data_IF_522596648365
#
_entry.id   IF_522596648365
#
_cell.length_a   1.000
_cell.length_b   1.000
_cell.length_c   1.000
_cell.angle_alpha   90.00
_cell.angle_beta   90.00
_cell.angle_gamma   90.00
#
_symmetry.space_group_name_H-M   'P 1'
#
loop_
_entity.id
_entity.type
_entity.pdbx_description
1 polymer ?
#
# COMPACT_ATOMS: atom_id res chain seq x y z
N UNK A 1 36.11 -9.18 69.31
CA UNK A 1 34.83 -8.02 68.90
C UNK A 1 34.87 -6.91 68.19
N UNK A 2 35.83 -6.54 67.34
CA UNK A 2 36.75 -5.33 66.45
C UNK A 2 36.70 -5.40 65.25
N UNK A 3 35.72 -6.56 64.37
CA UNK A 3 35.55 -6.48 63.34
C UNK A 3 33.68 -6.47 62.91
N UNK A 4 33.03 -6.29 63.37
CA UNK A 4 31.76 -6.56 63.40
C UNK A 4 31.34 -5.32 63.26
N UNK A 5 32.13 -4.40 62.89
CA UNK A 5 31.50 -2.64 63.13
C UNK A 5 31.30 -2.21 61.69
N UNK A 6 32.57 -3.02 61.23
CA UNK A 6 32.82 -2.61 59.37
C UNK A 6 32.22 -3.63 58.48
N UNK A 7 31.23 -4.59 59.05
CA UNK A 7 30.84 -5.54 57.97
C UNK A 7 29.12 -4.90 58.11
N UNK A 8 28.09 -4.38 59.24
CA UNK A 8 27.49 -3.21 59.13
C UNK A 8 27.08 -2.37 57.53
N UNK A 9 28.23 -1.70 57.39
CA UNK A 9 27.71 -0.83 56.47
C UNK A 9 28.22 -1.83 54.93
N UNK A 10 28.76 -2.73 55.00
CA UNK A 10 29.00 -3.13 53.40
C UNK A 10 27.69 -4.12 53.39
N UNK A 11 27.10 -4.39 53.84
CA UNK A 11 25.64 -5.13 54.12
C UNK A 11 24.53 -4.13 54.16
N UNK A 12 24.66 -3.29 54.28
CA UNK A 12 24.14 -2.34 54.07
C UNK A 12 23.98 -1.55 52.49
N UNK A 13 25.22 -1.34 51.89
CA UNK A 13 25.94 -0.99 50.62
C UNK A 13 25.32 -2.11 49.35
N UNK A 14 24.95 -3.50 49.95
CA UNK A 14 24.67 -4.44 49.39
C UNK A 14 23.45 -4.50 49.01
N UNK A 15 22.44 -4.09 49.57
CA UNK A 15 21.05 -4.00 49.71
C UNK A 15 20.46 -3.05 49.16
N UNK A 16 21.57 -1.74 48.85
CA UNK A 16 20.87 -0.81 48.10
C UNK A 16 21.01 -0.58 46.37
N UNK A 17 21.65 -1.82 46.04
CA UNK A 17 22.18 -1.98 44.90
C UNK A 17 21.33 -2.98 44.18
N UNK A 18 20.46 -3.81 45.03
CA UNK A 18 19.37 -4.63 44.78
C UNK A 18 17.96 -4.29 44.30
N UNK A 19 17.48 -2.58 43.87
CA UNK A 19 16.10 -2.40 43.18
C UNK A 19 16.06 -1.23 42.71
N UNK A 20 17.44 -1.76 41.36
CA UNK A 20 17.50 -0.89 40.10
C UNK A 20 17.12 -1.60 38.98
N UNK A 21 16.14 -2.39 38.99
CA UNK A 21 15.20 -2.94 38.12
C UNK A 21 13.47 -2.85 38.21
N UNK A 22 13.05 -1.73 38.60
CA UNK A 22 11.64 -1.49 38.13
C UNK A 22 11.84 -2.17 36.12
N UNK A 23 11.42 -3.54 36.37
CA UNK A 23 10.42 -3.19 35.27
C UNK A 23 9.44 -2.44 35.48
N UNK A 24 9.15 -1.52 34.72
CA UNK A 24 8.44 -0.84 34.14
C UNK A 24 7.28 -1.62 32.81
N UNK A 25 6.91 -2.78 33.48
CA UNK A 25 6.07 -3.13 32.43
C UNK A 25 5.04 -2.22 32.17
N UNK A 26 5.29 -1.18 31.59
CA UNK A 26 4.68 -0.13 31.21
C UNK A 26 3.90 -1.35 29.92
N UNK A 27 2.98 -1.98 30.56
CA UNK A 27 1.89 -2.39 29.62
C UNK A 27 1.23 -1.74 28.54
N UNK A 28 2.38 -1.51 28.02
CA UNK A 28 1.53 -0.64 26.23
C UNK A 28 1.32 -1.95 25.93
N UNK A 29 -0.09 -2.01 25.85
CA UNK A 29 -0.98 -2.89 24.91
C UNK A 29 -0.50 -2.56 24.05
N UNK A 30 0.01 -3.34 22.94
CA UNK A 30 0.35 -3.60 21.75
C UNK A 30 -0.61 -4.19 21.46
N UNK A 31 -1.54 -3.20 20.77
CA UNK A 31 -2.44 -3.06 19.97
C UNK A 31 -1.92 -3.72 18.64
N UNK A 32 -1.54 -5.22 18.96
CA UNK A 32 -1.42 -6.29 18.10
C UNK A 32 -2.69 -6.23 17.24
N UNK A 33 -2.69 -5.35 16.47
CA UNK A 33 -4.03 -5.49 15.14
C UNK A 33 -3.94 -7.35 14.49
N UNK A 34 -4.47 -8.57 14.57
CA UNK A 34 -4.11 -8.99 13.86
C UNK A 34 -3.84 -9.08 12.21
N UNK A 35 -3.25 -9.78 11.61
CA UNK A 35 -3.42 -9.97 10.51
C UNK A 35 -4.39 -10.17 10.04
N UNK A 36 -5.70 -9.17 8.95
CA UNK A 36 -6.87 -9.78 8.61
C UNK A 36 -7.16 -11.41 7.70
N UNK A 37 -7.32 -11.82 7.94
CA UNK A 37 -7.91 -13.34 7.01
C UNK A 37 -7.29 -13.22 5.25
N UNK A 38 -6.79 -13.89 4.90
CA UNK A 38 -6.74 -13.26 3.55
C UNK A 38 -7.29 -13.72 2.25
N UNK A 39 -8.24 -14.76 2.55
CA UNK A 39 -9.13 -14.72 1.91
C UNK A 39 -10.82 -13.82 2.25
N UNK A 40 -10.59 -13.09 3.30
CA UNK A 40 -11.86 -12.36 3.65
C UNK A 40 -11.56 -11.12 2.80
N UNK A 41 -10.04 -10.40 2.93
CA UNK A 41 -9.44 -9.30 2.55
C UNK A 41 -9.12 -9.62 1.22
N UNK A 42 -9.04 -10.23 0.62
CA UNK A 42 -9.30 -10.91 -1.03
C UNK A 42 -10.78 -10.40 -1.53
N UNK A 43 -11.82 -10.81 -0.81
CA UNK A 43 -13.17 -10.35 -1.19
C UNK A 43 -13.23 -9.21 -1.08
N UNK A 44 -12.98 -8.60 -0.31
CA UNK A 44 -13.33 -7.07 0.30
C UNK A 44 -12.47 -6.06 -1.08
N UNK A 45 -11.38 -6.52 -0.57
CA UNK A 45 -10.88 -5.63 -1.64
C UNK A 45 -10.91 -5.81 -3.36
N UNK A 46 -11.23 -6.88 -3.65
CA UNK A 46 -12.00 -7.30 -5.32
C UNK A 46 -13.64 -6.57 -5.00
N UNK A 47 -13.78 -6.26 -4.44
CA UNK A 47 -15.28 -5.64 -4.67
C UNK A 47 -14.68 -4.18 -4.53
N UNK A 48 -14.17 -3.71 -3.25
CA UNK A 48 -13.47 -1.98 -3.46
C UNK A 48 -13.38 -1.52 -5.34
N UNK A 49 -12.31 -2.58 -5.56
CA UNK A 49 -11.78 -2.44 -6.55
C UNK A 49 -12.67 -2.47 -7.64
N UNK A 50 -13.19 -3.72 -7.71
CA UNK A 50 -14.60 -3.71 -8.99
C UNK A 50 -15.74 -2.20 -9.09
N UNK A 51 -15.68 -1.68 -7.70
CA UNK A 51 -16.51 -0.82 -7.65
C UNK A 51 -15.52 0.36 -8.26
N UNK A 52 -14.45 0.60 -8.00
CA UNK A 52 -13.76 1.68 -8.46
C UNK A 52 -13.72 1.84 -10.02
N UNK A 53 -13.16 0.55 -10.48
CA UNK A 53 -13.28 0.34 -12.10
C UNK A 53 -14.61 0.09 -12.58
N UNK A 54 -15.81 0.25 -11.72
CA UNK A 54 -17.25 0.73 -12.72
C UNK A 54 -17.40 1.88 -12.60
N UNK A 55 -17.26 2.71 -11.61
CA UNK A 55 -17.50 4.01 -11.48
C UNK A 55 -16.88 5.35 -11.60
N UNK A 56 -15.40 4.70 -12.41
CA UNK A 56 -14.50 5.45 -12.88
C UNK A 56 -14.09 5.46 -14.65
N UNK A 57 -13.40 6.48 -15.10
CA UNK A 57 -13.41 6.28 -16.60
C UNK A 57 -11.52 7.21 -16.45
N UNK A 58 -10.80 6.71 -17.49
CA UNK A 58 -9.61 7.47 -17.53
C UNK A 58 -9.53 8.29 -19.16
N UNK A 59 -8.49 9.28 -18.79
CA UNK A 59 -8.90 9.95 -20.01
C UNK A 59 -8.51 9.85 -21.89
N UNK A 60 -9.10 8.19 -21.82
CA UNK A 60 -8.73 8.36 -22.93
C UNK A 60 -8.89 8.99 -24.35
N UNK A 61 -10.10 9.77 -24.30
CA UNK A 61 -10.26 10.59 -25.66
C UNK A 61 -9.03 11.57 -25.98
N UNK A 62 -7.91 12.03 -24.69
CA UNK A 62 -6.78 12.32 -24.75
C UNK A 62 -6.07 11.55 -25.80
N UNK A 63 -5.98 10.69 -25.60
CA UNK A 63 -5.03 9.39 -25.71
C UNK A 63 -5.34 9.03 -27.66
N UNK A 64 -6.97 9.32 -27.84
CA UNK A 64 -7.51 8.81 -29.07
C UNK A 64 -6.99 10.15 -29.87
N UNK A 65 -7.22 11.20 -29.35
CA UNK A 65 -6.78 12.74 -30.20
C UNK A 65 -5.76 13.89 -29.53
N UNK A 66 -4.62 13.46 -29.05
CA UNK A 66 -4.22 14.02 -28.05
C UNK A 66 -3.76 15.23 -28.93
N UNK A 67 -4.37 16.34 -27.59
CA UNK A 67 -4.55 17.80 -27.64
C UNK A 67 -2.81 18.24 -27.65
N UNK A 68 -2.06 19.45 -28.53
CA UNK A 68 -1.56 20.06 -28.04
C UNK A 68 -0.83 20.24 -27.27
N UNK A 69 0.42 19.57 -26.37
CA UNK A 69 1.26 19.25 -25.45
C UNK A 69 0.71 18.94 -24.61
N UNK A 70 -0.01 17.38 -25.14
CA UNK A 70 -0.56 16.71 -23.98
C UNK A 70 0.37 15.55 -24.22
N UNK A 71 0.86 15.53 -22.22
CA UNK A 71 1.45 14.73 -21.29
C UNK A 71 1.89 13.44 -21.30
N UNK A 72 0.59 12.94 -21.94
CA UNK A 72 0.74 11.40 -22.11
C UNK A 72 0.73 10.67 -20.83
N UNK A 73 0.30 11.18 -19.57
CA UNK A 73 0.06 11.14 -18.37
C UNK A 73 -1.85 10.24 -18.12
N UNK A 74 -1.91 9.29 -17.55
CA UNK A 74 -3.22 8.58 -17.25
C UNK A 74 -3.52 9.51 -16.23
N UNK A 75 -5.19 10.04 -16.22
CA UNK A 75 -5.82 10.97 -15.04
C UNK A 75 -7.20 10.08 -15.23
N UNK A 76 -7.88 9.47 -13.68
CA UNK A 76 -8.94 8.72 -13.40
C UNK A 76 -9.92 10.05 -13.09
N UNK A 77 -11.08 9.86 -13.56
CA UNK A 77 -11.95 10.43 -13.05
C UNK A 77 -13.55 9.83 -13.02
N UNK A 78 -14.68 10.79 -12.50
CA UNK A 78 -15.68 9.75 -11.53
C UNK A 78 -16.84 10.03 -13.07
N UNK A 79 -17.61 8.68 -13.19
CA UNK A 79 -18.23 8.93 -13.80
C UNK A 79 -19.60 9.40 -13.91
N UNK A 80 -19.71 10.46 -13.83
CA UNK A 80 -21.37 11.61 -12.94
C UNK A 80 -21.37 12.98 -13.74
N UNK A 81 -22.74 13.54 -13.77
CA UNK A 81 -22.99 14.76 -14.35
C UNK A 81 -22.33 14.72 -16.21
N UNK A 82 -21.02 15.32 -16.15
CA UNK A 82 -20.96 15.43 -17.63
C UNK A 82 -20.62 14.44 -17.96
N UNK A 83 -20.06 13.83 -17.47
CA UNK A 83 -19.21 12.05 -17.70
C UNK A 83 -19.92 10.75 -17.49
N UNK A 84 -21.33 11.14 -17.47
CA UNK A 84 -22.33 9.97 -17.04
C UNK A 84 -22.15 8.77 -18.84
N UNK A 85 -21.43 9.77 -19.87
CA UNK A 85 -21.77 8.79 -20.93
C UNK A 85 -19.74 7.81 -21.43
N UNK A 86 -19.38 8.51 -20.22
CA UNK A 86 -17.84 7.75 -20.18
C UNK A 86 -17.72 6.19 -20.41
N UNK A 87 -17.12 5.64 -21.16
CA UNK A 87 -16.70 4.04 -20.95
C UNK A 87 -15.86 3.77 -19.35
N UNK A 88 -17.07 2.70 -18.71
CA UNK A 88 -15.81 2.88 -17.29
C UNK A 88 -14.71 1.63 -17.58
N UNK A 89 -13.79 1.96 -16.69
CA UNK A 89 -12.51 1.11 -16.23
C UNK A 89 -12.92 -0.13 -16.53
N UNK A 90 -14.12 -0.68 -16.00
CA UNK A 90 -13.98 -2.78 -15.95
C UNK A 90 -14.05 -2.72 -17.08
N UNK A 91 -14.45 -2.11 -18.17
CA UNK A 91 -14.62 -2.32 -19.76
C UNK A 91 -13.23 -2.27 -20.23
N UNK A 92 -12.39 -1.40 -20.13
CA UNK A 92 -11.07 -1.09 -20.68
C UNK A 92 -9.84 -2.17 -20.04
N UNK A 93 -10.04 -2.39 -19.03
CA UNK A 93 -8.64 -3.43 -18.37
C UNK A 93 -8.91 -4.90 -18.50
N UNK A 94 -7.94 -5.05 -18.66
CA UNK A 94 -8.14 -6.69 -18.44
C UNK A 94 -7.29 -6.91 -17.14
N UNK A 95 -7.33 -8.33 -16.38
CA UNK A 95 -6.60 -8.93 -15.15
C UNK A 95 -5.75 -10.32 -15.66
N UNK A 96 -4.92 -10.37 -14.37
CA UNK A 96 -4.31 -11.83 -14.42
C UNK A 96 -4.29 -12.11 -13.04
N UNK A 97 -4.37 -13.36 -12.89
CA UNK A 97 -4.40 -14.06 -11.25
C UNK A 97 -3.11 -14.51 -10.86
N UNK A 98 -3.19 -13.99 -9.87
CA UNK A 98 -1.58 -13.72 -9.00
C UNK A 98 -1.77 -14.48 -7.86
N UNK A 99 -1.42 -16.15 -7.56
CA UNK A 99 -1.25 -16.62 -6.51
C UNK A 99 -0.66 -15.99 -5.20
N UNK A 100 -1.23 -15.95 -3.88
CA UNK A 100 -1.15 -15.79 -3.11
C UNK A 100 0.35 -16.86 -2.24
N UNK A 101 1.63 -16.33 -1.86
CA UNK A 101 2.98 -17.11 -1.56
C UNK A 101 2.37 -17.46 -0.15
N UNK A 102 1.40 -17.11 0.78
CA UNK A 102 1.38 -17.79 1.74
C UNK A 102 0.21 -18.78 1.92
N UNK A 103 -1.13 -18.51 1.84
CA UNK A 103 -1.83 -18.68 1.64
C UNK A 103 -2.51 -19.78 -0.53
N UNK A 104 -2.01 -20.62 -0.89
CA UNK A 104 -1.98 -21.04 -1.72
C UNK A 104 -3.42 -21.29 -2.30
N UNK A 105 -4.51 -21.44 -1.12
CA UNK A 105 -5.67 -21.40 -2.19
C UNK A 105 -6.50 -19.99 -2.39
N UNK A 106 -5.73 -19.09 -1.79
CA UNK A 106 -5.98 -17.78 -2.10
C UNK A 106 -5.49 -16.81 -3.31
N UNK A 107 -6.62 -16.47 -4.68
CA UNK A 107 -5.44 -16.04 -5.50
C UNK A 107 -6.64 -14.35 -5.92
N UNK A 108 -5.11 -13.71 -6.47
CA UNK A 108 -6.07 -12.26 -6.56
C UNK A 108 -5.94 -11.92 -7.68
N UNK A 109 -6.73 -11.42 -8.30
CA UNK A 109 -6.96 -10.37 -9.65
C UNK A 109 -6.37 -8.94 -9.64
N UNK A 110 -5.23 -9.36 -10.46
CA UNK A 110 -4.23 -8.02 -10.92
C UNK A 110 -5.09 -7.35 -12.44
N UNK A 111 -5.85 -6.03 -12.04
CA UNK A 111 -5.93 -5.70 -12.87
C UNK A 111 -4.50 -4.94 -13.56
N UNK A 112 -4.32 -4.42 -14.81
CA UNK A 112 -4.13 -3.86 -15.80
C UNK A 112 -4.78 -3.13 -16.81
N UNK A 113 -4.56 -1.70 -17.16
CA UNK A 113 -5.01 -1.00 -18.12
C UNK A 113 -3.44 -0.85 -19.28
N UNK A 114 -3.09 -1.43 -20.28
CA UNK A 114 -2.29 -0.69 -21.32
C UNK A 114 -3.00 -0.09 -22.11
N UNK A 115 -2.36 1.44 -22.30
CA UNK A 115 -3.12 2.63 -23.13
C UNK A 115 -2.26 2.64 -24.48
N UNK A 116 -1.00 2.20 -24.10
CA UNK A 116 -0.01 2.75 -25.08
C UNK A 116 0.63 1.43 -24.98
N UNK A 117 1.24 0.36 -26.03
CA UNK A 117 2.90 0.08 -26.65
C UNK A 117 3.47 0.42 -27.62
N UNK A 118 4.62 0.22 -27.01
CA UNK A 118 5.68 0.53 -27.23
C UNK A 118 6.27 -0.28 -28.27
N UNK A 119 6.99 0.97 -28.84
CA UNK A 119 7.39 0.31 -30.37
C UNK A 119 9.20 0.07 -30.27
N UNK A 120 9.42 0.16 -29.11
CA UNK A 120 11.13 -0.05 -28.96
C UNK A 120 10.90 -2.28 -29.18
N UNK A 121 12.24 -1.89 -28.79
CA UNK A 121 12.81 -3.50 -28.41
C UNK A 121 12.16 -3.75 -26.58
N UNK A 122 11.75 -5.03 -26.69
CA UNK A 122 10.94 -5.71 -25.57
C UNK A 122 12.61 -5.93 -24.95
N UNK A 123 12.66 -5.14 -23.27
CA UNK A 123 13.41 -5.54 -22.34
C UNK A 123 13.52 -7.17 -22.09
N UNK A 124 14.76 -7.82 -21.77
CA UNK A 124 14.73 -9.29 -21.60
C UNK A 124 15.55 -9.18 -20.24
N UNK A 125 15.24 -10.59 -19.48
CA UNK A 125 15.87 -10.89 -18.42
C UNK A 125 17.20 -10.65 -18.07
N UNK A 126 18.30 -10.23 -18.43
CA UNK A 126 19.09 -9.45 -17.44
C UNK A 126 19.20 -7.72 -17.68
N UNK A 127 18.30 -7.35 -18.45
CA UNK A 127 18.15 -5.93 -18.63
C UNK A 127 17.69 -4.81 -18.07
N UNK A 128 18.54 -4.27 -17.66
CA UNK A 128 18.51 -2.85 -16.66
C UNK A 128 17.50 -1.43 -17.48
N UNK A 129 16.23 -1.58 -16.77
CA UNK A 129 15.31 -0.26 -17.52
C UNK A 129 14.94 0.49 -16.27
N UNK A 130 14.80 2.15 -17.05
CA UNK A 130 14.35 2.95 -16.18
C UNK A 130 12.73 3.01 -16.57
N UNK A 131 12.45 3.28 -15.17
CA UNK A 131 10.88 3.32 -15.43
C UNK A 131 10.40 4.69 -14.22
N UNK A 132 9.54 5.11 -14.90
CA UNK A 132 8.70 6.41 -14.11
C UNK A 132 7.43 5.64 -13.53
N UNK A 133 6.66 6.17 -12.45
CA UNK A 133 5.48 5.62 -12.01
C UNK A 133 5.16 6.58 -10.82
N UNK A 134 3.50 6.51 -10.46
CA UNK A 134 3.06 7.19 -9.59
C UNK A 134 1.99 5.87 -9.06
N UNK A 135 2.38 6.06 -7.36
CA UNK A 135 1.55 5.20 -7.00
C UNK A 135 0.01 5.94 -6.02
N UNK A 136 -1.01 5.41 -6.42
CA UNK A 136 -2.45 6.45 -5.79
C UNK A 136 -2.98 5.09 -4.65
N UNK A 137 -3.72 5.84 -3.89
CA UNK A 137 -4.92 5.22 -3.24
C UNK A 137 -5.71 5.00 -3.63
N UNK A 138 -6.15 3.79 -4.42
CA UNK A 138 -7.74 4.15 -4.84
C UNK A 138 -8.93 4.05 -3.58
N UNK A 139 -9.16 3.78 -2.84
CA UNK A 139 -9.75 4.28 -1.77
C UNK A 139 -9.19 4.02 -0.37
N UNK A 140 -9.19 4.69 0.58
CA UNK A 140 -8.94 4.67 1.99
C UNK A 140 -9.68 3.87 2.79
N UNK A 141 -9.67 3.73 3.95
CA UNK A 141 -10.44 3.27 5.04
C UNK A 141 -11.72 3.71 5.59
N UNK A 142 -11.26 5.10 5.33
CA UNK A 142 -12.49 6.35 5.76
C UNK A 142 -12.89 7.25 3.94
N UNK A 143 -12.51 6.78 2.82
CA UNK A 143 -13.38 7.41 2.26
C UNK A 143 -12.32 8.85 1.60
N UNK A 144 -11.82 9.55 2.66
CA UNK A 144 -11.11 11.04 2.66
C UNK A 144 -10.76 11.12 2.02
N UNK A 145 -9.13 9.92 1.10
CA UNK A 145 -8.12 10.00 0.37
C UNK A 145 -7.91 9.32 -0.97
N UNK A 146 -9.10 9.37 -1.37
CA UNK A 146 -8.79 8.68 -2.86
C UNK A 146 -8.50 9.27 -4.26
N UNK A 147 -7.82 8.41 -4.75
CA UNK A 147 -6.74 9.71 -5.52
C UNK A 147 -5.38 9.87 -5.16
N UNK A 148 -5.24 9.51 -3.25
CA UNK A 148 -3.69 10.01 -3.35
C UNK A 148 -2.85 9.71 -3.17
N UNK A 149 -1.67 10.24 -3.78
CA UNK A 149 -0.24 9.76 -4.03
C UNK A 149 0.35 9.15 -2.59
N UNK A 150 0.32 8.33 -2.50
CA UNK A 150 1.57 7.32 -1.25
C UNK A 150 3.46 6.97 -1.97
N UNK A 151 3.50 7.05 -3.30
CA UNK A 151 4.87 6.80 -4.02
C UNK A 151 4.49 7.54 -5.29
N UNK A 152 6.39 7.77 -5.44
CA UNK A 152 6.49 8.15 -7.26
C UNK A 152 7.76 8.42 -7.27
N UNK A 153 8.19 7.90 -8.27
CA UNK A 153 9.67 7.88 -8.79
C UNK A 153 10.10 9.47 -9.61
N UNK A 154 9.05 10.28 -9.78
CA UNK A 154 8.93 11.77 -9.93
C UNK A 154 8.43 12.07 -9.23
N UNK A 155 9.81 12.57 -8.87
CA UNK A 155 9.59 14.03 -7.71
C UNK A 155 9.73 15.25 -8.25
N UNK A 156 8.65 16.13 -7.13
CA UNK A 156 7.88 17.36 -7.97
C UNK A 156 9.05 18.21 -7.87
#
# INVERSE_FOLDING_TARGET
>A
MKNLKFLLPIVALTLLLGTACDNDDDSAQDNFIPARDRAEENIDSTLEVEGYLTTHFYNYEEFENPPAGFDFKIRFDTIAAANADKTPLIEQVDFKMVQDRVNEDVSYKLYYLKVIEGQGDQPSFPDIVRINYEGIYVVDEEGINENKLFDSSVTP
#
